data_IF_100757868748
#
_entry.id   IF_100757868748
#
_cell.length_a   1.000
_cell.length_b   1.000
_cell.length_c   1.000
_cell.angle_alpha   90.00
_cell.angle_beta   90.00
_cell.angle_gamma   90.00
#
_symmetry.space_group_name_H-M   'P 1'
#
loop_
_entity.id
_entity.type
_entity.pdbx_description
1 polymer ?
#
# COMPACT_ATOMS: atom_id res chain seq x y z
N UNK A 1 -13.51 -12.00 -1.26
CA UNK A 1 -12.22 -11.07 -2.04
C UNK A 1 -11.03 -10.75 -0.90
N UNK A 2 -9.53 -11.03 -1.07
CA UNK A 2 -8.80 -11.07 0.16
C UNK A 2 -8.12 -9.45 0.01
N UNK A 3 -7.89 -8.75 0.83
CA UNK A 3 -7.67 -7.34 1.17
C UNK A 3 -6.21 -7.74 1.11
N UNK A 4 -5.48 -9.00 0.82
CA UNK A 4 -4.09 -8.86 0.93
C UNK A 4 -2.95 -7.86 0.19
N UNK A 5 -3.52 -7.68 -0.60
CA UNK A 5 -2.57 -6.48 -1.64
C UNK A 5 -2.87 -5.11 -1.40
N UNK A 6 -4.07 -4.68 -0.42
CA UNK A 6 -4.22 -3.09 0.00
C UNK A 6 -3.04 -2.43 0.96
N UNK A 7 -3.02 -1.53 0.62
CA UNK A 7 -2.10 -0.42 1.18
C UNK A 7 -3.10 0.52 1.52
N UNK A 8 -3.21 0.86 2.70
CA UNK A 8 -3.99 2.14 3.08
C UNK A 8 -2.99 3.35 3.70
N UNK A 9 -3.49 4.36 2.62
CA UNK A 9 -2.34 5.79 3.20
C UNK A 9 -3.23 6.48 4.35
N UNK A 10 -1.76 6.66 5.46
CA UNK A 10 -2.39 7.80 6.60
C UNK A 10 -1.34 8.85 6.45
N UNK A 11 -1.08 8.92 7.62
CA UNK A 11 -0.06 10.34 8.42
C UNK A 11 1.37 9.62 8.56
N UNK A 12 1.71 8.48 8.31
CA UNK A 12 3.28 7.83 8.25
C UNK A 12 4.11 8.57 7.65
N UNK A 13 4.79 8.40 7.39
CA UNK A 13 6.30 9.17 6.00
C UNK A 13 5.75 8.27 4.63
N UNK A 14 6.03 8.88 3.71
CA UNK A 14 6.04 8.53 2.36
C UNK A 14 6.65 7.02 1.84
N UNK A 15 7.96 6.98 2.22
CA UNK A 15 8.82 5.72 2.27
C UNK A 15 7.63 4.68 2.90
N UNK A 16 7.57 4.89 4.27
CA UNK A 16 7.10 3.80 4.60
C UNK A 16 5.79 3.04 3.60
N UNK A 17 5.34 3.48 3.33
CA UNK A 17 4.42 3.00 2.03
C UNK A 17 5.00 2.45 0.95
N UNK A 18 5.71 3.53 0.92
CA UNK A 18 6.37 2.46 -1.04
C UNK A 18 7.14 1.57 -0.34
N UNK A 19 7.23 1.61 0.57
CA UNK A 19 8.43 -0.04 1.08
C UNK A 19 7.79 -0.69 1.17
N UNK A 20 5.97 -0.67 1.84
CA UNK A 20 4.95 -1.68 2.07
C UNK A 20 4.78 -1.91 0.70
N UNK A 21 4.47 -1.25 -0.39
CA UNK A 21 4.55 -2.12 -1.96
C UNK A 21 5.55 -2.88 -2.17
N UNK A 22 6.70 -2.71 -2.22
CA UNK A 22 7.45 -3.38 -2.87
C UNK A 22 7.75 -4.54 -1.70
N UNK A 23 8.17 -4.99 -0.81
CA UNK A 23 7.32 -6.06 0.01
C UNK A 23 6.08 -6.85 -0.16
N UNK A 24 5.44 -6.28 -0.74
CA UNK A 24 4.33 -7.17 -1.43
C UNK A 24 4.61 -7.64 -2.57
N UNK A 25 5.00 -7.03 -3.39
CA UNK A 25 5.65 -7.19 -4.85
C UNK A 25 6.83 -8.34 -4.91
N UNK A 26 7.35 -8.37 -3.88
CA UNK A 26 8.47 -9.30 -3.38
C UNK A 26 7.95 -10.40 -3.12
N UNK A 27 6.64 -10.51 -2.07
CA UNK A 27 6.03 -11.75 -1.76
C UNK A 27 4.91 -12.26 -3.11
N UNK A 28 5.63 -11.60 -4.06
CA UNK A 28 4.79 -12.45 -5.56
C UNK A 28 3.46 -12.19 -5.91
N UNK A 29 2.66 -10.85 -5.10
CA UNK A 29 1.78 -9.87 -5.23
C UNK A 29 2.05 -9.13 -7.30
N UNK A 30 1.05 -9.43 -8.00
CA UNK A 30 1.06 -9.42 -9.46
C UNK A 30 0.77 -7.57 -9.54
N UNK A 31 -0.53 -7.06 -7.81
CA UNK A 31 -1.07 -5.70 -8.08
C UNK A 31 -1.22 -5.65 -7.17
N UNK A 32 -1.41 -4.36 -6.76
CA UNK A 32 -1.13 -3.95 -5.37
C UNK A 32 -2.05 -2.52 -5.17
N UNK A 33 -3.26 -2.46 -4.62
CA UNK A 33 -4.00 -1.40 -4.47
C UNK A 33 -3.75 -0.50 -3.13
N UNK A 34 -4.07 0.57 -3.83
CA UNK A 34 -3.01 1.63 -3.18
C UNK A 34 -4.91 2.43 -2.94
N UNK A 35 -4.88 2.48 -1.06
CA UNK A 35 -6.42 3.27 -1.05
C UNK A 35 -6.58 4.35 0.19
N UNK A 36 -6.54 5.47 -0.15
CA UNK A 36 -6.41 6.78 0.52
C UNK A 36 -7.76 7.55 0.78
N UNK A 37 -7.90 8.48 1.61
CA UNK A 37 -9.03 9.21 1.63
C UNK A 37 -8.32 10.61 2.30
N UNK A 38 -9.55 12.25 1.96
CA UNK A 38 -9.53 13.08 2.32
C UNK A 38 -7.93 13.78 1.90
N UNK A 39 -7.72 14.27 2.95
CA UNK A 39 -6.29 14.68 2.89
C UNK A 39 -5.07 14.18 2.21
N UNK A 40 -5.17 12.73 2.71
CA UNK A 40 -3.72 11.38 2.34
C UNK A 40 -4.12 11.43 0.83
N UNK A 41 -4.85 11.56 0.04
CA UNK A 41 -4.81 11.57 -1.33
C UNK A 41 -3.76 13.05 -2.01
#
# INVERSE_FOLDING_TARGET
MSESNSVLIGKKPVMNYVLACITLFHGGAKEVNIKARGRAI
#
